data_IF_835356065898
#
_entry.id   IF_835356065898
#
_cell.length_a   1.000
_cell.length_b   1.000
_cell.length_c   1.000
_cell.angle_alpha   90.00
_cell.angle_beta   90.00
_cell.angle_gamma   90.00
#
_symmetry.space_group_name_H-M   'P 1'
#
loop_
_entity.id
_entity.type
_entity.pdbx_description
1 polymer ?
2 non-polymer ?
3 non-polymer ?
4 water ?
#
# COMPACT_ATOMS: atom_id res chain seq x y z
N UNK A 1 -15.48 7.32 -20.75
CA UNK A 1 -15.15 8.11 -19.50
C UNK A 1 -14.76 9.53 -19.83
N UNK A 2 -14.87 10.41 -18.82
CA UNK A 2 -14.18 11.71 -18.85
C UNK A 2 -12.67 11.55 -18.69
N UNK A 3 -11.90 12.61 -18.89
CA UNK A 3 -10.46 12.59 -18.66
C UNK A 3 -10.29 12.16 -17.20
N UNK A 4 -9.09 11.66 -16.84
CA UNK A 4 -8.78 11.31 -15.45
C UNK A 4 -9.07 12.42 -14.44
N UNK A 5 -8.52 13.62 -14.63
CA UNK A 5 -8.74 14.69 -13.64
C UNK A 5 -10.24 15.03 -13.48
N UNK A 6 -10.97 15.04 -14.59
CA UNK A 6 -12.41 15.23 -14.55
C UNK A 6 -13.11 14.13 -13.74
N UNK A 7 -12.71 12.87 -13.92
CA UNK A 7 -13.33 11.78 -13.18
C UNK A 7 -12.96 11.87 -11.69
N UNK A 8 -11.72 12.24 -11.42
CA UNK A 8 -11.27 12.34 -10.02
C UNK A 8 -12.11 13.38 -9.28
N UNK A 9 -12.31 14.54 -9.93
CA UNK A 9 -13.17 15.59 -9.37
C UNK A 9 -14.57 15.10 -9.12
N UNK A 10 -15.13 14.40 -10.09
CA UNK A 10 -16.46 13.87 -10.00
C UNK A 10 -16.58 12.90 -8.86
N UNK A 11 -15.54 12.08 -8.69
CA UNK A 11 -15.52 11.12 -7.61
C UNK A 11 -15.58 11.85 -6.27
N UNK A 12 -14.78 12.90 -6.15
CA UNK A 12 -14.70 13.60 -4.89
C UNK A 12 -16.07 14.23 -4.57
N UNK A 13 -16.73 14.80 -5.58
CA UNK A 13 -18.02 15.39 -5.40
C UNK A 13 -19.06 14.33 -5.00
N UNK A 14 -19.05 13.20 -5.71
CA UNK A 14 -20.04 12.17 -5.43
C UNK A 14 -19.83 11.49 -4.08
N UNK A 15 -18.56 11.33 -3.67
CA UNK A 15 -18.26 10.75 -2.37
C UNK A 15 -18.47 11.67 -1.17
N UNK A 16 -18.51 12.97 -1.42
CA UNK A 16 -18.49 14.00 -0.38
C UNK A 16 -17.38 13.71 0.56
N UNK A 17 -16.21 13.45 -0.01
CA UNK A 17 -15.00 13.32 0.79
C UNK A 17 -13.84 13.70 -0.08
N UNK A 18 -12.67 13.64 0.51
CA UNK A 18 -11.45 14.08 -0.18
C UNK A 18 -10.76 12.91 -0.86
N UNK A 19 -10.33 13.16 -2.11
CA UNK A 19 -9.55 12.19 -2.90
C UNK A 19 -8.17 12.73 -3.15
N UNK A 20 -7.17 11.87 -3.07
CA UNK A 20 -5.80 12.24 -3.36
C UNK A 20 -5.25 11.23 -4.33
N UNK A 21 -4.57 11.67 -5.40
CA UNK A 21 -4.07 10.72 -6.38
C UNK A 21 -2.83 11.18 -7.08
N UNK A 22 -1.88 10.27 -7.30
CA UNK A 22 -0.73 10.42 -8.23
C UNK A 22 -0.69 9.30 -9.25
N UNK A 23 -0.40 9.62 -10.53
CA UNK A 23 -0.05 8.64 -11.59
C UNK A 23 1.39 9.04 -11.98
N UNK A 24 2.33 8.12 -11.85
CA UNK A 24 3.75 8.39 -11.98
C UNK A 24 4.39 7.35 -12.87
N UNK A 25 5.25 7.77 -13.82
CA UNK A 25 5.98 6.80 -14.63
C UNK A 25 6.97 6.02 -13.76
N UNK A 26 6.89 4.69 -13.77
CA UNK A 26 7.77 3.92 -12.90
C UNK A 26 9.25 4.09 -13.25
N UNK A 27 9.56 4.04 -14.54
CA UNK A 27 10.98 4.16 -14.93
C UNK A 27 11.61 5.54 -14.65
N UNK A 28 10.90 6.62 -14.98
CA UNK A 28 11.52 7.94 -14.87
C UNK A 28 11.13 8.74 -13.63
N UNK A 29 10.00 8.38 -13.00
CA UNK A 29 9.49 9.16 -11.90
C UNK A 29 8.67 10.38 -12.27
N UNK A 30 8.47 10.60 -13.56
CA UNK A 30 7.63 11.72 -14.00
C UNK A 30 6.23 11.61 -13.45
N UNK A 31 5.72 12.71 -12.93
CA UNK A 31 4.31 12.80 -12.50
C UNK A 31 3.42 13.16 -13.68
N UNK A 32 2.47 12.30 -14.00
CA UNK A 32 1.56 12.50 -15.13
C UNK A 32 0.24 13.08 -14.77
N UNK A 33 -0.35 12.61 -13.69
CA UNK A 33 -1.63 13.15 -13.18
C UNK A 33 -1.42 13.31 -11.69
N UNK A 34 -1.94 14.40 -11.15
CA UNK A 34 -1.84 14.64 -9.72
C UNK A 34 -3.10 15.37 -9.28
N UNK A 35 -3.60 15.01 -8.12
CA UNK A 35 -4.80 15.68 -7.52
C UNK A 35 -4.59 15.60 -6.03
N UNK A 36 -4.50 16.72 -5.35
CA UNK A 36 -4.24 16.80 -3.92
C UNK A 36 -3.01 15.98 -3.52
N UNK A 37 -2.01 15.97 -4.40
CA UNK A 37 -0.91 15.02 -4.25
C UNK A 37 -0.03 15.37 -3.05
N UNK A 38 -0.11 16.59 -2.50
CA UNK A 38 0.63 16.97 -1.33
C UNK A 38 -0.14 17.05 -0.04
N UNK A 39 -1.40 16.58 -0.08
CA UNK A 39 -2.24 16.55 1.08
C UNK A 39 -2.14 15.19 1.77
N UNK A 40 -2.38 15.19 3.08
CA UNK A 40 -2.21 14.03 3.92
C UNK A 40 -3.44 13.14 3.93
N UNK A 41 -3.18 11.83 3.86
CA UNK A 41 -4.18 10.78 3.95
C UNK A 41 -3.66 9.63 4.82
N UNK A 42 -4.56 8.96 5.59
CA UNK A 42 -4.15 7.75 6.32
C UNK A 42 -3.67 6.68 5.36
N UNK A 43 -2.55 6.04 5.68
CA UNK A 43 -2.03 4.91 4.91
C UNK A 43 -2.84 3.66 5.04
N UNK A 44 -3.37 3.43 6.23
CA UNK A 44 -4.02 2.16 6.50
C UNK A 44 -3.09 1.02 6.12
N UNK A 45 -3.65 -0.07 5.58
CA UNK A 45 -2.84 -1.24 5.29
C UNK A 45 -1.82 -1.02 4.18
N UNK A 46 -1.91 0.09 3.44
CA UNK A 46 -0.92 0.35 2.43
C UNK A 46 0.47 0.53 2.99
N UNK A 47 0.57 0.83 4.28
CA UNK A 47 1.88 0.99 4.91
C UNK A 47 2.70 -0.28 4.88
N UNK A 48 2.05 -1.41 4.71
CA UNK A 48 2.72 -2.70 4.81
C UNK A 48 3.73 -2.94 3.68
N UNK A 49 3.55 -2.25 2.56
CA UNK A 49 4.58 -2.33 1.51
C UNK A 49 5.89 -1.66 1.94
N UNK A 50 5.79 -0.46 2.51
CA UNK A 50 6.98 0.25 2.99
C UNK A 50 7.62 -0.52 4.15
N UNK A 51 6.79 -1.10 5.03
CA UNK A 51 7.27 -1.93 6.12
C UNK A 51 8.19 -3.04 5.62
N UNK A 52 7.73 -3.77 4.62
CA UNK A 52 8.50 -4.88 4.10
C UNK A 52 9.69 -4.39 3.24
N UNK A 53 9.63 -3.15 2.73
CA UNK A 53 10.84 -2.49 2.23
C UNK A 53 11.89 -2.35 3.31
N UNK A 54 11.50 -1.92 4.51
CA UNK A 54 12.45 -1.74 5.61
C UNK A 54 13.02 -3.10 6.06
N UNK A 55 12.19 -4.14 6.00
CA UNK A 55 12.61 -5.50 6.35
C UNK A 55 13.66 -5.96 5.38
N UNK A 56 13.40 -5.82 4.08
CA UNK A 56 14.31 -6.19 3.04
C UNK A 56 15.64 -5.42 3.15
N UNK A 57 15.59 -4.15 3.55
CA UNK A 57 16.82 -3.35 3.68
C UNK A 57 17.67 -4.00 4.81
N UNK A 58 17.04 -4.50 5.84
CA UNK A 58 17.78 -5.18 6.91
C UNK A 58 18.36 -6.47 6.41
N UNK A 59 17.68 -7.21 5.52
CA UNK A 59 18.18 -8.46 4.98
C UNK A 59 19.42 -8.15 4.14
N UNK A 60 19.34 -7.10 3.33
CA UNK A 60 20.45 -6.73 2.46
C UNK A 60 21.69 -6.35 3.27
N UNK A 61 21.48 -5.70 4.39
CA UNK A 61 22.56 -5.30 5.30
C UNK A 61 23.11 -6.43 6.17
N UNK A 62 22.54 -7.64 6.11
CA UNK A 62 22.96 -8.76 6.95
C UNK A 62 22.42 -8.72 8.35
N UNK A 63 21.42 -7.89 8.59
CA UNK A 63 20.86 -7.75 9.90
C UNK A 63 19.55 -8.51 10.08
N UNK A 64 19.11 -9.23 9.04
CA UNK A 64 17.85 -10.00 9.05
C UNK A 64 17.96 -11.11 8.00
N UNK A 65 17.16 -12.15 8.18
CA UNK A 65 16.99 -13.19 7.17
C UNK A 65 15.50 -13.44 6.95
N UNK A 66 15.08 -13.56 5.70
CA UNK A 66 13.68 -13.92 5.43
C UNK A 66 13.32 -15.31 5.98
N UNK A 67 14.32 -16.20 6.09
CA UNK A 67 14.11 -17.54 6.61
C UNK A 67 13.94 -17.60 8.12
N UNK A 68 14.31 -16.55 8.85
CA UNK A 68 14.28 -16.55 10.33
C UNK A 68 12.86 -16.75 10.83
N UNK A 69 12.63 -17.79 11.63
CA UNK A 69 11.34 -18.12 12.16
C UNK A 69 11.09 -17.30 13.43
N UNK A 70 9.92 -16.66 13.45
CA UNK A 70 9.45 -15.90 14.60
C UNK A 70 8.34 -16.71 15.29
N UNK A 71 8.58 -17.10 16.53
CA UNK A 71 7.53 -17.75 17.25
C UNK A 71 6.81 -16.59 18.00
N UNK A 72 5.51 -16.64 17.93
CA UNK A 72 4.73 -15.62 18.58
C UNK A 72 3.67 -16.27 19.44
N UNK A 73 3.00 -15.45 20.24
CA UNK A 73 1.93 -15.94 21.15
C UNK A 73 0.57 -15.34 20.85
N UNK A 74 -0.45 -16.02 21.34
CA UNK A 74 -1.80 -15.60 21.12
C UNK A 74 -2.11 -14.22 21.66
N UNK A 75 -1.49 -13.88 22.79
CA UNK A 75 -1.71 -12.58 23.43
C UNK A 75 -1.20 -11.43 22.55
N UNK A 76 -0.27 -11.72 21.64
CA UNK A 76 0.31 -10.76 20.71
C UNK A 76 -0.67 -10.37 19.61
N UNK A 77 -1.64 -11.23 19.31
CA UNK A 77 -2.47 -11.05 18.12
C UNK A 77 -3.49 -9.92 18.22
N UNK A 78 -3.74 -9.28 17.07
CA UNK A 78 -4.79 -8.26 16.93
C UNK A 78 -5.82 -8.70 15.91
N UNK A 79 -6.86 -7.86 15.74
CA UNK A 79 -7.90 -8.05 14.75
C UNK A 79 -7.33 -8.24 13.35
N UNK A 80 -8.05 -9.00 12.54
CA UNK A 80 -7.63 -9.42 11.21
C UNK A 80 -6.23 -10.03 11.22
N UNK A 81 -6.24 -11.31 11.44
CA UNK A 81 -5.02 -12.09 11.48
C UNK A 81 -5.27 -13.52 10.97
N UNK A 82 -5.75 -13.62 9.72
CA UNK A 82 -6.17 -14.91 9.16
C UNK A 82 -5.04 -15.90 9.04
N UNK A 83 -3.83 -15.42 8.75
CA UNK A 83 -2.72 -16.31 8.51
C UNK A 83 -2.02 -16.53 9.84
N UNK A 84 -1.77 -15.48 10.61
CA UNK A 84 -0.99 -15.63 11.82
C UNK A 84 -1.75 -16.45 12.89
N UNK A 85 -3.07 -16.39 12.90
CA UNK A 85 -3.82 -17.28 13.80
C UNK A 85 -3.60 -18.78 13.50
N UNK A 86 -3.22 -19.12 12.27
CA UNK A 86 -2.86 -20.53 11.97
C UNK A 86 -1.52 -21.09 12.48
N UNK A 87 -0.58 -20.29 13.03
CA UNK A 87 0.83 -20.68 13.28
C UNK A 87 1.36 -20.35 14.63
N UNK A 88 0.46 -20.33 15.61
CA UNK A 88 0.86 -20.21 16.99
C UNK A 88 1.85 -21.28 17.38
N UNK A 89 1.55 -22.51 16.95
CA UNK A 89 2.29 -23.71 17.29
C UNK A 89 3.68 -23.63 16.69
N UNK A 90 3.75 -23.45 15.37
CA UNK A 90 5.03 -23.58 14.66
C UNK A 90 5.65 -22.26 14.16
N UNK A 91 5.00 -21.11 14.38
CA UNK A 91 5.61 -19.83 14.00
C UNK A 91 5.54 -19.56 12.51
N UNK A 92 6.08 -18.38 12.15
CA UNK A 92 6.19 -17.98 10.72
C UNK A 92 7.55 -17.36 10.51
N UNK A 93 8.09 -17.58 9.31
CA UNK A 93 9.33 -16.88 8.95
C UNK A 93 9.08 -15.40 8.69
N UNK A 94 10.14 -14.62 8.77
CA UNK A 94 10.07 -13.18 8.40
C UNK A 94 9.47 -13.01 7.01
N UNK A 95 9.91 -13.84 6.07
CA UNK A 95 9.40 -13.78 4.73
C UNK A 95 7.92 -14.15 4.62
N UNK A 96 7.52 -15.16 5.38
CA UNK A 96 6.10 -15.56 5.41
C UNK A 96 5.25 -14.45 6.02
N UNK A 97 5.81 -13.77 7.02
CA UNK A 97 5.12 -12.63 7.67
C UNK A 97 4.89 -11.50 6.67
N UNK A 98 5.91 -11.17 5.87
CA UNK A 98 5.72 -10.17 4.81
C UNK A 98 4.69 -10.61 3.77
N UNK A 99 4.73 -11.87 3.37
CA UNK A 99 3.72 -12.38 2.46
C UNK A 99 2.34 -12.30 3.05
N UNK A 100 2.19 -12.65 4.34
CA UNK A 100 0.91 -12.56 4.98
C UNK A 100 0.43 -11.12 5.08
N UNK A 101 1.32 -10.21 5.46
CA UNK A 101 0.98 -8.80 5.59
C UNK A 101 0.58 -8.20 4.25
N UNK A 102 1.36 -8.44 3.21
CA UNK A 102 1.10 -7.76 1.91
C UNK A 102 0.01 -8.52 1.14
N UNK A 103 0.04 -9.86 1.12
CA UNK A 103 -0.88 -10.58 0.26
C UNK A 103 -2.21 -10.95 0.87
N UNK A 104 -2.30 -10.98 2.20
CA UNK A 104 -3.54 -11.28 2.91
C UNK A 104 -3.94 -10.18 3.90
N UNK A 105 -3.18 -9.11 3.93
CA UNK A 105 -3.39 -7.99 4.85
C UNK A 105 -3.53 -8.39 6.33
N UNK A 106 -2.70 -9.34 6.74
CA UNK A 106 -2.69 -9.85 8.12
C UNK A 106 -2.08 -8.78 9.04
N UNK A 107 -2.89 -8.29 9.98
CA UNK A 107 -2.46 -7.20 10.83
C UNK A 107 -1.43 -7.62 11.89
N UNK A 108 -1.59 -8.82 12.44
CA UNK A 108 -0.67 -9.28 13.44
C UNK A 108 0.71 -9.54 12.81
N UNK A 109 0.72 -10.07 11.60
CA UNK A 109 1.98 -10.20 10.89
C UNK A 109 2.69 -8.84 10.75
N UNK A 110 1.92 -7.81 10.36
CA UNK A 110 2.49 -6.48 10.27
C UNK A 110 3.07 -5.98 11.61
N UNK A 111 2.38 -6.24 12.73
CA UNK A 111 2.94 -5.84 14.02
C UNK A 111 4.20 -6.59 14.40
N UNK A 112 4.25 -7.87 14.11
CA UNK A 112 5.46 -8.64 14.35
C UNK A 112 6.62 -8.08 13.55
N UNK A 113 6.37 -7.75 12.28
CA UNK A 113 7.44 -7.16 11.46
C UNK A 113 7.83 -5.76 11.93
N UNK A 114 6.86 -4.98 12.35
CA UNK A 114 7.16 -3.64 12.89
C UNK A 114 8.12 -3.73 14.08
N UNK A 115 7.94 -4.74 14.92
CA UNK A 115 8.85 -5.01 16.06
C UNK A 115 10.28 -5.10 15.53
N UNK A 116 10.47 -5.91 14.50
CA UNK A 116 11.80 -6.15 13.98
C UNK A 116 12.52 -4.95 13.36
N UNK A 117 11.81 -3.90 12.96
CA UNK A 117 12.41 -2.74 12.35
C UNK A 117 12.49 -1.55 13.29
N UNK A 118 12.17 -1.77 14.58
CA UNK A 118 12.20 -0.68 15.56
C UNK A 118 10.89 0.06 15.80
N UNK A 119 9.76 -0.60 15.50
CA UNK A 119 8.46 -0.04 15.66
C UNK A 119 8.18 1.11 14.69
N UNK A 120 7.06 1.83 14.92
CA UNK A 120 6.65 2.96 14.11
C UNK A 120 7.77 3.98 14.02
N UNK A 121 8.49 4.24 15.12
CA UNK A 121 9.59 5.19 15.09
C UNK A 121 10.72 4.71 14.19
N UNK A 122 11.03 3.42 14.25
CA UNK A 122 12.02 2.84 13.39
C UNK A 122 11.67 2.84 11.90
N UNK A 123 10.42 2.57 11.60
CA UNK A 123 10.00 2.61 10.20
C UNK A 123 10.06 4.06 9.68
N UNK A 124 9.64 4.98 10.51
CA UNK A 124 9.69 6.40 10.17
C UNK A 124 11.12 6.84 9.89
N UNK A 125 12.04 6.34 10.71
CA UNK A 125 13.46 6.65 10.50
C UNK A 125 13.97 6.06 9.20
N UNK A 126 13.49 4.87 8.83
CA UNK A 126 13.84 4.29 7.56
C UNK A 126 13.35 5.17 6.39
N UNK A 127 12.11 5.62 6.52
CA UNK A 127 11.55 6.57 5.54
C UNK A 127 12.44 7.81 5.36
N UNK A 128 12.85 8.41 6.48
CA UNK A 128 13.74 9.57 6.43
C UNK A 128 15.07 9.21 5.73
N UNK A 129 15.62 8.03 6.00
CA UNK A 129 16.83 7.56 5.35
C UNK A 129 16.78 7.40 3.83
N UNK A 130 15.60 7.05 3.31
CA UNK A 130 15.44 6.94 1.87
C UNK A 130 14.93 8.26 1.28
N UNK A 131 14.87 9.34 2.07
CA UNK A 131 14.55 10.67 1.56
C UNK A 131 13.08 11.00 1.52
N UNK A 132 12.26 10.23 2.24
CA UNK A 132 10.85 10.58 2.41
C UNK A 132 10.74 11.31 3.76
N UNK A 133 10.53 12.62 3.71
CA UNK A 133 10.39 13.43 4.92
C UNK A 133 8.96 13.76 5.28
N UNK A 134 7.99 13.07 4.66
CA UNK A 134 6.58 13.38 4.82
C UNK A 134 5.81 12.24 5.48
N UNK A 135 5.97 11.04 4.94
CA UNK A 135 5.24 9.87 5.46
C UNK A 135 5.68 9.55 6.87
N UNK A 136 4.73 9.19 7.71
CA UNK A 136 5.02 8.90 9.11
C UNK A 136 4.13 7.77 9.62
N UNK A 137 4.74 6.85 10.34
CA UNK A 137 4.00 5.86 11.11
C UNK A 137 4.21 6.15 12.59
N UNK A 138 3.11 6.20 13.30
CA UNK A 138 3.08 6.59 14.71
C UNK A 138 2.58 5.46 15.61
N UNK A 139 1.68 4.65 15.07
CA UNK A 139 0.96 3.61 15.84
C UNK A 139 1.09 2.22 15.18
N UNK A 140 0.67 1.21 15.94
CA UNK A 140 0.69 -0.18 15.52
C UNK A 140 -0.70 -0.55 15.00
N UNK A 141 -0.83 -1.74 14.44
CA UNK A 141 -2.15 -2.26 14.11
C UNK A 141 -2.87 -2.58 15.41
N UNK A 142 -4.15 -2.25 15.54
CA UNK A 142 -5.03 -1.68 14.49
C UNK A 142 -5.33 -0.17 14.68
N UNK A 143 -4.75 0.45 15.70
CA UNK A 143 -5.03 1.85 15.99
C UNK A 143 -4.57 2.77 14.86
N UNK A 144 -3.58 2.36 14.06
CA UNK A 144 -3.11 3.24 12.95
C UNK A 144 -4.20 3.53 11.90
N UNK A 145 -5.34 2.83 11.93
CA UNK A 145 -6.46 3.04 10.97
C UNK A 145 -7.57 4.00 11.44
N UNK A 146 -7.38 4.63 12.60
CA UNK A 146 -8.42 5.45 13.23
C UNK A 146 -8.88 6.63 12.37
N UNK A 147 -7.96 7.22 11.59
CA UNK A 147 -8.31 8.26 10.62
C UNK A 147 -9.13 9.39 11.23
N UNK A 148 -8.66 9.89 12.38
CA UNK A 148 -9.37 11.01 13.01
C UNK A 148 -9.21 12.22 12.12
N UNK A 149 -10.28 13.02 11.97
CA UNK A 149 -10.15 14.16 11.08
C UNK A 149 -9.01 15.11 11.49
N UNK A 150 -8.17 15.49 10.51
CA UNK A 150 -7.06 16.42 10.71
C UNK A 150 -5.85 15.90 11.49
N UNK A 151 -5.85 14.61 11.83
CA UNK A 151 -4.79 14.01 12.63
C UNK A 151 -3.67 13.56 11.69
N UNK A 152 -2.44 14.07 11.87
CA UNK A 152 -1.33 13.76 10.95
C UNK A 152 -0.70 12.37 11.23
N UNK A 153 -1.09 11.71 12.31
CA UNK A 153 -0.48 10.41 12.62
C UNK A 153 -0.78 9.40 11.51
N UNK A 154 0.22 8.59 11.19
CA UNK A 154 0.01 7.42 10.32
C UNK A 154 -0.48 7.84 8.93
N UNK A 155 0.05 8.95 8.44
CA UNK A 155 -0.31 9.47 7.14
C UNK A 155 0.83 9.52 6.16
N UNK A 156 0.47 9.61 4.89
CA UNK A 156 1.39 9.87 3.78
C UNK A 156 0.74 10.93 2.91
N UNK A 157 1.38 11.24 1.81
CA UNK A 157 0.74 11.99 0.74
C UNK A 157 0.83 11.15 -0.52
N UNK A 158 -0.07 11.35 -1.48
CA UNK A 158 0.09 10.56 -2.73
C UNK A 158 1.48 10.71 -3.36
N UNK A 159 1.96 11.93 -3.39
CA UNK A 159 3.29 12.19 -4.03
C UNK A 159 4.41 11.50 -3.28
N UNK A 160 4.37 11.58 -1.95
CA UNK A 160 5.45 10.93 -1.15
C UNK A 160 5.37 9.40 -1.26
N UNK A 161 4.17 8.84 -1.15
CA UNK A 161 4.07 7.40 -1.26
C UNK A 161 4.52 6.88 -2.61
N UNK A 162 4.13 7.57 -3.68
CA UNK A 162 4.53 7.15 -5.03
C UNK A 162 6.07 7.20 -5.18
N UNK A 163 6.66 8.31 -4.75
CA UNK A 163 8.11 8.44 -4.84
C UNK A 163 8.78 7.32 -4.01
N UNK A 164 8.28 7.08 -2.78
CA UNK A 164 8.87 6.03 -1.93
C UNK A 164 8.75 4.65 -2.53
N UNK A 165 7.60 4.36 -3.12
CA UNK A 165 7.43 3.06 -3.77
C UNK A 165 8.41 2.91 -4.94
N UNK A 166 8.55 3.96 -5.73
CA UNK A 166 9.53 3.91 -6.82
C UNK A 166 10.96 3.68 -6.31
N UNK A 167 11.32 4.39 -5.25
CA UNK A 167 12.64 4.17 -4.64
C UNK A 167 12.86 2.75 -4.21
N UNK A 168 11.84 2.14 -3.58
CA UNK A 168 11.99 0.77 -3.11
C UNK A 168 12.08 -0.24 -4.22
N UNK A 169 11.29 -0.05 -5.27
CA UNK A 169 11.19 -1.02 -6.34
C UNK A 169 12.29 -0.89 -7.38
N UNK A 170 12.87 0.31 -7.59
CA UNK A 170 13.70 0.56 -8.77
C UNK A 170 15.07 1.19 -8.50
N UNK A 171 15.30 1.75 -7.31
CA UNK A 171 16.47 2.67 -7.16
C UNK A 171 17.75 1.96 -6.79
N UNK A 172 17.68 0.67 -6.55
CA UNK A 172 18.88 -0.06 -6.11
C UNK A 172 19.36 0.35 -4.69
N UNK A 173 18.53 1.08 -3.93
CA UNK A 173 18.64 1.10 -2.48
C UNK A 173 18.46 -0.32 -1.93
N UNK A 174 17.48 -1.05 -2.46
CA UNK A 174 17.37 -2.47 -2.20
C UNK A 174 18.14 -3.26 -3.25
N UNK A 175 18.70 -4.38 -2.83
CA UNK A 175 19.34 -5.33 -3.73
C UNK A 175 18.40 -5.80 -4.83
N UNK A 176 18.97 -6.39 -5.88
CA UNK A 176 18.16 -6.87 -6.97
C UNK A 176 17.14 -7.90 -6.47
N UNK A 177 17.59 -8.88 -5.70
CA UNK A 177 16.70 -9.94 -5.23
C UNK A 177 15.60 -9.32 -4.34
N UNK A 178 15.97 -8.36 -3.50
CA UNK A 178 14.97 -7.73 -2.63
C UNK A 178 13.91 -6.94 -3.43
N UNK A 179 14.34 -6.20 -4.44
CA UNK A 179 13.41 -5.46 -5.31
C UNK A 179 12.45 -6.43 -5.94
N UNK A 180 12.94 -7.57 -6.40
CA UNK A 180 12.14 -8.56 -7.06
C UNK A 180 11.15 -9.18 -6.06
N UNK A 181 11.57 -9.37 -4.83
CA UNK A 181 10.69 -9.96 -3.82
C UNK A 181 9.54 -9.03 -3.46
N UNK A 182 9.87 -7.75 -3.29
CA UNK A 182 8.84 -6.76 -2.89
C UNK A 182 7.77 -6.66 -3.97
N UNK A 183 8.23 -6.64 -5.22
CA UNK A 183 7.33 -6.59 -6.36
C UNK A 183 6.43 -7.85 -6.41
N UNK A 184 7.05 -9.02 -6.24
CA UNK A 184 6.28 -10.22 -6.24
C UNK A 184 5.21 -10.32 -5.15
N UNK A 185 5.51 -9.82 -3.94
CA UNK A 185 4.48 -9.77 -2.90
C UNK A 185 3.29 -8.95 -3.36
N UNK A 186 3.52 -7.80 -4.01
CA UNK A 186 2.38 -7.01 -4.54
C UNK A 186 1.65 -7.71 -5.69
N UNK A 187 2.40 -8.39 -6.55
CA UNK A 187 1.76 -9.21 -7.64
C UNK A 187 0.81 -10.24 -7.04
N UNK A 188 1.20 -10.78 -5.88
CA UNK A 188 0.46 -11.88 -5.25
C UNK A 188 -0.66 -11.45 -4.30
N UNK A 189 -1.02 -10.17 -4.26
CA UNK A 189 -2.13 -9.76 -3.40
C UNK A 189 -3.38 -10.58 -3.65
N UNK A 190 -3.89 -11.22 -2.64
CA UNK A 190 -5.10 -12.02 -2.78
C UNK A 190 -6.35 -11.23 -2.47
N UNK A 191 -6.20 -10.12 -1.79
CA UNK A 191 -7.33 -9.35 -1.33
C UNK A 191 -8.02 -8.63 -2.49
N UNK A 192 -7.28 -7.89 -3.29
CA UNK A 192 -7.87 -7.14 -4.42
C UNK A 192 -7.32 -7.49 -5.79
N UNK A 193 -6.16 -8.15 -5.87
CA UNK A 193 -5.57 -8.41 -7.17
C UNK A 193 -6.49 -9.17 -8.14
N UNK A 194 -6.99 -10.34 -7.69
CA UNK A 194 -7.85 -11.11 -8.58
C UNK A 194 -9.12 -10.35 -8.97
N UNK A 195 -9.70 -9.61 -8.02
CA UNK A 195 -10.89 -8.77 -8.35
C UNK A 195 -10.58 -7.73 -9.40
N UNK A 196 -9.45 -7.01 -9.22
CA UNK A 196 -9.03 -6.06 -10.22
C UNK A 196 -8.83 -6.71 -11.58
N UNK A 197 -8.17 -7.87 -11.62
CA UNK A 197 -7.92 -8.54 -12.91
C UNK A 197 -9.22 -8.92 -13.61
N UNK A 198 -10.23 -9.26 -12.82
CA UNK A 198 -11.52 -9.61 -13.40
C UNK A 198 -12.20 -8.44 -14.12
N UNK A 199 -11.84 -7.20 -13.81
CA UNK A 199 -12.39 -6.04 -14.52
C UNK A 199 -11.39 -5.33 -15.42
N UNK A 200 -10.14 -5.78 -15.47
CA UNK A 200 -9.18 -5.15 -16.33
C UNK A 200 -9.28 -5.72 -17.73
N UNK A 201 -9.08 -4.90 -18.75
CA UNK A 201 -8.96 -5.44 -20.10
C UNK A 201 -7.80 -6.40 -20.19
N UNK A 202 -7.93 -7.36 -21.08
CA UNK A 202 -6.83 -8.24 -21.35
C UNK A 202 -5.61 -7.37 -21.71
N UNK A 203 -4.45 -7.84 -21.24
CA UNK A 203 -3.17 -7.24 -21.52
C UNK A 203 -2.66 -6.29 -20.45
N UNK A 204 -3.46 -6.00 -19.46
CA UNK A 204 -3.06 -4.98 -18.45
C UNK A 204 -2.50 -5.69 -17.22
N UNK A 205 -1.28 -5.30 -16.85
CA UNK A 205 -0.57 -5.67 -15.62
C UNK A 205 -1.19 -5.01 -14.39
N UNK A 206 -1.35 -5.74 -13.29
CA UNK A 206 -1.63 -5.14 -11.99
C UNK A 206 -0.83 -5.80 -10.88
N UNK A 207 -0.30 -4.96 -9.99
CA UNK A 207 0.21 -5.38 -8.67
C UNK A 207 -0.27 -4.35 -7.70
N UNK A 208 -0.57 -4.70 -6.46
CA UNK A 208 -1.24 -3.73 -5.61
C UNK A 208 -1.15 -4.04 -4.14
N UNK A 209 -1.43 -3.03 -3.34
CA UNK A 209 -1.85 -3.20 -1.98
C UNK A 209 -2.94 -2.21 -1.65
N UNK A 210 -3.99 -2.68 -0.98
CA UNK A 210 -5.12 -1.84 -0.61
C UNK A 210 -5.18 -1.62 0.88
N UNK A 211 -6.02 -0.67 1.30
CA UNK A 211 -6.26 -0.47 2.72
C UNK A 211 -7.60 0.18 2.92
N UNK A 212 -8.04 0.09 4.16
CA UNK A 212 -9.33 0.69 4.61
C UNK A 212 -9.24 1.11 6.06
N UNK A 213 -9.97 2.17 6.39
CA UNK A 213 -9.99 2.67 7.75
C UNK A 213 -11.29 3.31 8.10
N UNK A 214 -11.27 4.07 9.19
CA UNK A 214 -12.49 4.70 9.65
C UNK A 214 -12.84 5.92 8.86
N UNK A 215 -14.09 6.35 9.01
CA UNK A 215 -14.58 7.58 8.38
C UNK A 215 -14.45 7.56 6.85
N UNK A 216 -14.64 6.38 6.27
CA UNK A 216 -14.57 6.15 4.86
C UNK A 216 -13.16 6.03 4.25
N UNK A 217 -12.16 6.05 5.07
CA UNK A 217 -10.79 5.99 4.55
C UNK A 217 -10.60 4.74 3.71
N UNK A 218 -10.01 4.89 2.53
CA UNK A 218 -9.80 3.77 1.60
C UNK A 218 -8.57 4.13 0.77
N UNK A 219 -7.79 3.14 0.37
CA UNK A 219 -6.64 3.46 -0.46
C UNK A 219 -6.12 2.29 -1.22
N UNK A 220 -5.38 2.65 -2.27
CA UNK A 220 -4.67 1.63 -3.06
C UNK A 220 -3.35 2.21 -3.53
N UNK A 221 -2.31 1.40 -3.47
CA UNK A 221 -1.03 1.65 -4.12
C UNK A 221 -0.84 0.57 -5.16
N UNK A 222 -0.51 0.93 -6.39
CA UNK A 222 -0.52 -0.04 -7.44
C UNK A 222 0.52 0.24 -8.52
N UNK A 223 0.87 -0.83 -9.21
CA UNK A 223 1.59 -0.77 -10.50
C UNK A 223 0.66 -1.28 -11.59
N UNK A 224 0.62 -0.53 -12.69
CA UNK A 224 -0.35 -0.76 -13.76
C UNK A 224 0.28 -0.46 -15.11
N UNK A 225 -0.12 -1.23 -16.10
CA UNK A 225 0.24 -0.88 -17.44
C UNK A 225 -0.21 -1.81 -18.50
N UNK A 226 -0.25 -1.33 -19.75
CA UNK A 226 -0.63 -2.14 -20.90
C UNK A 226 0.52 -3.06 -21.30
N UNK A 227 0.25 -3.94 -22.27
CA UNK A 227 1.30 -4.81 -22.80
C UNK A 227 1.99 -5.65 -21.74
N UNK A 228 1.24 -6.00 -20.71
CA UNK A 228 1.72 -6.82 -19.63
C UNK A 228 2.95 -6.34 -18.92
N UNK A 229 3.08 -5.01 -18.84
CA UNK A 229 4.22 -4.37 -18.20
C UNK A 229 3.81 -3.40 -17.09
N UNK A 230 4.53 -3.35 -16.00
CA UNK A 230 4.32 -2.37 -14.94
C UNK A 230 4.81 -0.99 -15.30
N UNK A 231 4.02 -0.21 -16.02
CA UNK A 231 4.49 1.05 -16.58
C UNK A 231 4.42 2.24 -15.61
N UNK A 232 3.35 2.28 -14.81
CA UNK A 232 3.11 3.41 -13.91
C UNK A 232 2.73 2.98 -12.50
N UNK A 233 3.09 3.82 -11.55
CA UNK A 233 2.62 3.73 -10.19
C UNK A 233 1.37 4.58 -10.13
N UNK A 234 0.31 4.04 -9.53
CA UNK A 234 -0.93 4.78 -9.28
C UNK A 234 -1.26 4.67 -7.80
N UNK A 235 -1.39 5.80 -7.13
CA UNK A 235 -1.71 5.89 -5.71
C UNK A 235 -3.02 6.66 -5.60
N UNK A 236 -4.03 6.07 -4.98
CA UNK A 236 -5.32 6.76 -4.73
C UNK A 236 -5.68 6.57 -3.30
N UNK A 237 -5.93 7.67 -2.60
CA UNK A 237 -6.47 7.64 -1.25
C UNK A 237 -7.80 8.39 -1.21
N UNK A 238 -8.71 7.92 -0.34
CA UNK A 238 -9.96 8.58 -0.04
C UNK A 238 -10.03 8.78 1.47
N UNK A 239 -10.63 9.89 1.91
CA UNK A 239 -10.88 10.07 3.33
C UNK A 239 -12.09 10.94 3.57
N UNK A 240 -12.66 10.78 4.78
CA UNK A 240 -13.75 11.61 5.26
C UNK A 240 -14.96 11.63 4.35
N UNK A 241 -15.42 10.45 3.97
CA UNK A 241 -16.59 10.27 3.16
C UNK A 241 -17.45 9.29 3.96
N UNK A 242 -18.79 9.53 3.96
CA UNK A 242 -19.73 8.59 4.57
C UNK A 242 -20.18 7.46 3.65
N UNK A 243 -19.56 7.31 2.48
CA UNK A 243 -20.04 6.35 1.50
C UNK A 243 -19.78 4.92 1.87
N UNK A 244 -20.64 4.03 1.35
CA UNK A 244 -20.41 2.61 1.50
C UNK A 244 -19.08 2.13 0.95
N UNK A 245 -18.61 1.00 1.48
CA UNK A 245 -17.43 0.34 0.94
C UNK A 245 -17.59 0.08 -0.55
N UNK A 246 -18.77 -0.40 -0.97
CA UNK A 246 -19.01 -0.63 -2.39
C UNK A 246 -18.87 0.63 -3.24
N UNK A 247 -19.45 1.76 -2.83
CA UNK A 247 -19.34 2.98 -3.63
C UNK A 247 -17.91 3.54 -3.63
N UNK A 248 -17.18 3.39 -2.53
CA UNK A 248 -15.78 3.79 -2.53
C UNK A 248 -14.95 2.94 -3.52
N UNK A 249 -15.18 1.65 -3.49
CA UNK A 249 -14.56 0.72 -4.46
C UNK A 249 -14.90 1.09 -5.90
N UNK A 250 -16.19 1.33 -6.14
CA UNK A 250 -16.62 1.71 -7.49
C UNK A 250 -16.01 3.03 -7.99
N UNK A 251 -15.87 4.01 -7.09
CA UNK A 251 -15.33 5.28 -7.49
C UNK A 251 -13.83 5.14 -7.82
N UNK A 252 -13.11 4.36 -7.03
CA UNK A 252 -11.70 4.09 -7.35
C UNK A 252 -11.60 3.38 -8.70
N UNK A 253 -12.46 2.39 -8.90
CA UNK A 253 -12.48 1.69 -10.20
C UNK A 253 -12.75 2.66 -11.35
N UNK A 254 -13.65 3.61 -11.15
CA UNK A 254 -13.93 4.62 -12.17
C UNK A 254 -12.76 5.49 -12.52
N UNK A 255 -11.96 5.84 -11.51
CA UNK A 255 -10.77 6.61 -11.79
C UNK A 255 -9.82 5.73 -12.62
N UNK A 256 -9.68 4.47 -12.23
CA UNK A 256 -8.86 3.53 -13.00
C UNK A 256 -9.34 3.40 -14.46
N UNK A 257 -10.64 3.32 -14.65
CA UNK A 257 -11.20 3.25 -16.04
C UNK A 257 -10.80 4.47 -16.86
N UNK A 258 -10.89 5.67 -16.27
CA UNK A 258 -10.47 6.87 -16.95
C UNK A 258 -8.98 6.88 -17.29
N UNK A 259 -8.11 6.39 -16.40
CA UNK A 259 -6.67 6.32 -16.68
C UNK A 259 -6.38 5.42 -17.83
N UNK A 260 -7.09 4.30 -17.90
CA UNK A 260 -6.90 3.32 -18.97
C UNK A 260 -7.33 3.93 -20.27
N UNK A 261 -8.53 4.53 -20.26
CA UNK A 261 -9.10 5.09 -21.51
C UNK A 261 -8.28 6.19 -22.12
N UNK A 262 -7.54 6.90 -21.29
CA UNK A 262 -6.83 8.04 -21.75
C UNK A 262 -5.35 7.85 -21.38
N UNK A 263 -4.90 6.59 -21.53
CA UNK A 263 -3.54 6.25 -21.10
C UNK A 263 -2.44 7.06 -21.76
N UNK A 264 -2.60 7.35 -23.05
CA UNK A 264 -1.49 7.97 -23.78
C UNK A 264 -1.43 9.48 -23.52
N UNK A 265 -0.50 9.89 -22.66
CA UNK A 265 -0.42 11.27 -22.19
C UNK A 265 1.02 11.70 -21.92
X LIG B 1 -12.87 -1.03 -22.07
X LIG B 1 -13.10 -2.27 -22.89
X LIG B 1 -11.79 -2.92 -23.33
X LIG B 1 -10.88 -1.90 -23.97
X LIG B 1 -10.69 -0.67 -23.09
X LIG B 1 -9.83 0.45 -23.68
X LIG B 1 -13.80 -3.25 -22.17
X LIG B 1 -12.05 -4.06 -24.18
X LIG B 1 -11.96 -0.12 -22.72
X LIG B 1 -10.34 0.80 -24.98
X LIG B 1 -12.25 -1.45 -20.79
X LIG B 1 -9.62 -2.57 -24.11
X LIG B 1 -12.74 -0.92 -16.76
X LIG B 1 -13.79 -1.82 -17.33
X LIG B 1 -13.27 -2.19 -18.73
X LIG B 1 -12.92 -1.00 -19.60
X LIG B 1 -11.97 -0.07 -18.87
X LIG B 1 -11.69 1.24 -19.56
X LIG B 1 -13.18 -0.58 -15.43
X LIG B 1 -13.99 -2.94 -16.51
X LIG B 1 -14.22 -2.97 -19.43
X LIG B 1 -12.52 0.22 -17.58
X LIG B 1 -12.94 1.88 -19.81
X LIG B 1 -12.12 -0.05 -14.62
X LIG B 1 -11.44 -1.14 -13.83
X LIG B 1 -10.26 -0.53 -13.09
X LIG B 1 -9.48 -1.58 -12.32
X LIG B 1 -8.10 -1.03 -11.98
X LIG B 1 -8.22 -0.04 -10.85
X LIG B 1 -6.99 0.25 -10.00
X LIG B 1 -7.30 1.64 -9.41
X LIG B 1 -6.14 2.48 -8.96
X LIG B 1 -4.85 1.72 -8.98
X LIG B 1 -4.61 1.14 -10.34
X LIG B 1 -5.63 0.07 -10.70
X LIG C 1 -12.56 -2.61 -7.39
X LIG C 1 -11.15 -2.39 -6.84
X LIG C 1 -10.93 -3.39 -5.73
X LIG C 1 -10.69 -2.77 -4.36
X LIG C 1 -9.59 -1.72 -4.40
X LIG C 1 -9.84 -0.63 -5.43
X LIG C 1 -10.97 -0.93 -6.42
X LIG D 1 -6.07 -1.39 5.75
X LIG D 1 -5.69 -2.47 6.20
X LIG D 1 -6.40 -3.23 7.06
X LIG D 1 -6.30 -4.74 7.07
X LIG D 1 -7.74 -2.87 7.53
X LIG D 1 -7.76 -2.56 8.87
X LIG D 1 -6.79 -2.89 9.56
X LIG D 1 -8.82 -1.93 9.37
X LIG D 1 -8.90 -3.33 6.75
X LIG D 1 -8.86 -4.83 6.83
X LIG D 1 -7.53 -5.46 6.40
X LIG D 1 -7.53 -5.54 4.93
X LIG D 1 -7.26 -4.36 4.28
X LIG D 1 -7.81 -4.24 2.84
X LIG D 1 -8.92 -5.27 2.59
X LIG D 1 -6.62 -4.49 1.91
X LIG D 1 -8.40 -2.86 2.62
#
# INVERSE_FOLDING_TARGET
SPQPLEQIKLSESQLSGRVGMIEMDLASGRTLTAWRADERFPMMSTFKVVLCGAVLARVDAGDEQLERKIHYRQQDLVDYSPVSEKHLADGMTVGELCAAAITMSDNSAANLLLATVGGPAGLTAFLRQIGDNVTRLDRWETELNEALPGDARDTTTPASMAATLRKLLTSQRLSARSQRQLLQWMVDDRVAGPLIRSVLPAGWFIADKTGAGERGARGIVALLGPNNKAERIVVIYLRDTPASMAERNQQIAGIGAALIEHWQR
MA4 C1 C2 C3 C4 C5 C6 O2 O3 O5 O6 O1 O4 C10 C20 C30 C40 C50 C60 O10 O20 O30 O50 O60 C11 C21 C31 C41 C51 C61 C12 C22 C32 C42 C52 C62
MA4 C61 C12 C22 C32 C42 C52 C62
NXL OAC CAN N CAJ CA C O NAA CB CAH CAO NAK OAL SAR OAD OAE OAG
#
